data_IF_729637128478
#
_entry.id   IF_729637128478
#
_cell.length_a   1.000
_cell.length_b   1.000
_cell.length_c   1.000
_cell.angle_alpha   90.00
_cell.angle_beta   90.00
_cell.angle_gamma   90.00
#
_symmetry.space_group_name_H-M   'P 1'
#
loop_
_entity.id
_entity.type
_entity.pdbx_description
1 polymer ?
#
# COMPACT_ATOMS: atom_id res chain seq x y z
N UNK A 1 -21.00 -9.36 -9.27
CA UNK A 1 -20.45 -8.71 -10.41
C UNK A 1 -18.70 -8.53 -10.33
N UNK A 2 -17.91 -8.93 -11.30
CA UNK A 2 -16.47 -8.23 -11.59
C UNK A 2 -16.05 -7.08 -12.40
N UNK A 3 -15.04 -6.63 -11.82
CA UNK A 3 -14.36 -5.08 -12.33
C UNK A 3 -13.27 -5.11 -12.22
N UNK A 4 -12.75 -4.11 -13.01
CA UNK A 4 -11.58 -3.62 -13.33
C UNK A 4 -11.41 -2.47 -12.74
N UNK A 5 -9.77 -2.11 -11.67
CA UNK A 5 -9.99 -1.45 -11.23
C UNK A 5 -8.08 -0.88 -11.77
N UNK A 6 -8.36 0.59 -12.31
CA UNK A 6 -6.97 0.72 -12.45
C UNK A 6 -7.04 2.21 -11.15
N UNK A 7 -5.48 2.37 -10.88
CA UNK A 7 -5.33 2.85 -10.19
C UNK A 7 -3.93 3.67 -10.51
N UNK A 8 -3.70 4.72 -9.72
CA UNK A 8 -2.49 6.07 -10.17
C UNK A 8 -2.09 6.83 -9.60
N UNK A 9 -1.56 6.75 -8.00
CA UNK A 9 -1.06 7.80 -7.02
C UNK A 9 -0.27 8.09 -7.05
N UNK A 10 0.18 9.72 -6.88
CA UNK A 10 1.19 9.82 -6.34
C UNK A 10 1.59 10.35 -4.74
N UNK A 11 2.64 9.80 -4.13
CA UNK A 11 2.69 10.15 -2.75
C UNK A 11 3.02 11.96 -2.92
N UNK A 12 1.35 12.09 -2.00
CA UNK A 12 2.10 13.57 -1.55
C UNK A 12 3.22 13.92 -0.57
N UNK A 13 4.35 14.21 -0.83
CA UNK A 13 5.38 14.20 -0.24
C UNK A 13 5.20 14.19 1.65
N UNK A 14 5.82 12.79 1.64
CA UNK A 14 5.78 11.93 3.26
C UNK A 14 7.29 12.49 3.01
N UNK A 15 8.43 13.39 2.91
CA UNK A 15 9.48 13.22 3.51
C UNK A 15 9.99 12.11 4.09
N UNK A 16 10.82 11.41 3.50
CA UNK A 16 10.96 10.25 4.88
C UNK A 16 11.75 10.58 6.04
N UNK A 17 12.21 11.88 6.53
CA UNK A 17 12.77 12.81 7.64
C UNK A 17 11.12 12.70 8.48
N UNK A 18 10.34 12.73 8.22
CA UNK A 18 8.88 12.71 8.83
C UNK A 18 8.23 11.40 9.05
N UNK A 19 8.62 10.32 9.01
CA UNK A 19 8.40 9.18 9.43
C UNK A 19 9.21 8.68 10.73
N UNK A 20 8.76 9.84 12.02
CA UNK A 20 9.40 9.62 13.05
C UNK A 20 9.42 7.34 13.21
N UNK A 21 10.84 7.36 13.54
CA UNK A 21 11.32 5.98 14.12
C UNK A 21 10.27 5.85 15.07
N UNK A 22 9.24 4.68 15.64
CA UNK A 22 8.67 4.39 16.20
C UNK A 22 9.17 4.99 17.55
N UNK A 23 8.65 5.81 18.43
CA UNK A 23 9.59 6.51 19.33
C UNK A 23 9.73 5.33 20.61
N UNK A 24 11.16 5.11 20.78
CA UNK A 24 11.17 3.71 21.65
C UNK A 24 11.36 4.75 23.31
N UNK A 25 10.44 4.36 24.11
CA UNK A 25 11.12 4.14 25.56
C UNK A 25 12.66 4.19 25.75
N UNK A 26 13.55 4.91 26.80
CA UNK A 26 14.46 4.90 26.73
C UNK A 26 15.23 3.61 27.37
N UNK A 27 15.70 2.78 26.38
CA UNK A 27 16.13 1.90 26.94
C UNK A 27 17.23 1.75 27.85
N UNK A 28 17.36 1.03 29.51
CA UNK A 28 18.66 1.31 30.31
C UNK A 28 20.09 0.56 30.04
N UNK A 29 21.08 1.34 30.50
CA UNK A 29 21.95 1.20 29.99
C UNK A 29 22.77 -0.45 30.22
N UNK A 30 22.60 -0.89 29.35
CA UNK A 30 23.19 -2.33 29.71
C UNK A 30 22.90 -3.40 28.55
N UNK A 31 21.72 -2.91 27.68
CA UNK A 31 21.58 -4.04 26.66
C UNK A 31 22.75 -4.05 25.72
N UNK A 32 23.02 -5.18 24.63
CA UNK A 32 24.15 -5.39 23.39
C UNK A 32 23.67 -4.54 22.15
N UNK A 33 24.35 -3.56 21.96
CA UNK A 33 24.00 -2.52 20.38
C UNK A 33 23.36 -3.92 19.25
N UNK A 34 22.61 -4.55 19.10
CA UNK A 34 21.73 -5.01 18.11
C UNK A 34 21.36 -3.82 17.21
N UNK A 35 22.35 -3.70 16.03
CA UNK A 35 21.96 -2.70 15.02
C UNK A 35 20.52 -3.13 14.54
N UNK A 36 19.22 -2.65 14.57
CA UNK A 36 18.57 -3.35 14.23
C UNK A 36 18.01 -2.39 12.88
N UNK A 37 18.36 -3.34 11.95
CA UNK A 37 18.17 -2.82 10.69
C UNK A 37 17.16 -2.18 10.53
N UNK A 38 17.25 -0.82 10.06
CA UNK A 38 16.22 0.13 9.46
C UNK A 38 15.65 -0.21 8.62
N UNK A 39 14.21 -1.55 8.49
CA UNK A 39 13.10 -2.06 7.70
C UNK A 39 12.95 -0.80 6.50
N UNK A 40 13.19 -1.24 5.61
CA UNK A 40 13.19 -0.11 4.03
C UNK A 40 12.03 0.24 4.25
N UNK A 41 11.00 1.55 4.39
CA UNK A 41 9.31 2.03 4.04
C UNK A 41 9.08 1.30 3.07
N UNK A 42 9.54 1.25 2.17
CA UNK A 42 8.82 0.76 0.79
C UNK A 42 8.32 -0.86 0.91
N UNK A 43 9.34 -1.78 1.63
CA UNK A 43 9.50 -2.83 1.84
C UNK A 43 8.25 -3.36 3.00
N UNK A 44 7.93 -2.05 3.84
CA UNK A 44 6.71 -1.88 4.97
C UNK A 44 5.81 -2.22 4.31
N UNK A 45 5.87 -1.06 3.55
CA UNK A 45 4.02 -0.42 2.69
C UNK A 45 4.33 -1.79 1.72
N UNK A 46 4.82 -2.26 1.25
CA UNK A 46 4.70 -3.61 0.24
C UNK A 46 4.08 -4.65 0.96
N UNK A 47 4.45 -5.02 2.37
CA UNK A 47 4.20 -5.90 3.50
C UNK A 47 2.16 -5.72 3.88
N UNK A 48 2.53 -4.68 3.98
CA UNK A 48 1.15 -4.01 4.50
C UNK A 48 -0.37 -4.25 3.08
N UNK A 49 0.36 -3.79 2.09
CA UNK A 49 -0.84 -4.50 0.59
C UNK A 49 -0.88 -5.62 0.36
N UNK A 50 0.35 -6.38 0.76
CA UNK A 50 0.18 -8.18 0.39
C UNK A 50 -0.64 -8.44 1.91
N UNK A 51 -0.75 -7.84 2.84
CA UNK A 51 -1.23 -8.61 4.19
C UNK A 51 -3.24 -8.52 3.83
N UNK A 52 -3.68 -7.13 3.25
CA UNK A 52 -4.73 -6.65 2.92
C UNK A 52 -5.19 -7.67 1.70
N UNK A 53 -4.35 -7.70 0.34
CA UNK A 53 -4.36 -8.26 -0.60
C UNK A 53 -4.67 -10.02 -0.33
N UNK A 54 -4.03 -10.46 0.52
CA UNK A 54 -4.32 -12.33 1.24
C UNK A 54 -5.82 -12.40 1.62
N UNK A 55 -6.40 -11.09 2.15
CA UNK A 55 -8.10 -11.59 2.73
C UNK A 55 -8.90 -11.19 1.69
N UNK A 56 -8.54 -10.75 0.13
CA UNK A 56 -9.42 -10.60 -0.43
C UNK A 56 -9.80 -11.40 -1.91
N UNK A 57 -10.65 -11.80 -2.36
CA UNK A 57 -10.53 -12.02 -3.90
C UNK A 57 -9.88 -10.74 -5.18
N UNK A 58 -8.77 -10.96 -4.78
CA UNK A 58 -8.11 -9.54 -5.48
C UNK A 58 -6.78 -10.27 -6.72
N UNK A 59 -6.90 -10.36 -7.87
CA UNK A 59 -5.92 -10.32 -9.37
C UNK A 59 -5.46 -9.25 -9.54
N UNK A 60 -4.43 -8.87 -10.23
CA UNK A 60 -3.33 -7.90 -10.48
C UNK A 60 -2.36 -7.20 -10.08
N UNK A 61 -1.56 -6.19 -10.63
CA UNK A 61 -0.31 -5.93 -10.71
C UNK A 61 -0.72 -4.69 -9.46
N UNK A 62 0.38 -4.44 -8.94
CA UNK A 62 0.68 -3.75 -8.04
C UNK A 62 1.83 -2.61 -8.01
N UNK A 63 2.26 -2.30 -8.34
CA UNK A 63 3.63 -1.21 -8.17
C UNK A 63 3.47 -0.02 -7.52
N UNK A 64 4.47 -0.50 -6.26
CA UNK A 64 4.85 0.66 -5.43
C UNK A 64 6.62 1.26 -5.63
N UNK A 65 6.59 2.41 -5.45
CA UNK A 65 8.08 3.01 -6.09
C UNK A 65 8.18 4.33 -4.70
N UNK A 66 9.40 5.13 -4.38
CA UNK A 66 9.22 6.50 -3.85
C UNK A 66 8.37 7.46 -4.73
N UNK A 67 8.02 7.67 -6.29
CA UNK A 67 7.43 8.17 -6.53
C UNK A 67 5.18 8.21 -6.42
N UNK A 68 5.30 6.89 -6.43
CA UNK A 68 3.67 6.54 -5.97
C UNK A 68 3.34 5.00 -6.15
N UNK A 69 2.00 4.98 -6.51
CA UNK A 69 1.49 3.64 -6.56
C UNK A 69 1.00 3.41 -7.89
N UNK A 70 1.40 2.71 -8.85
CA UNK A 70 0.53 2.25 -9.91
C UNK A 70 -0.26 0.81 -9.77
N UNK A 71 -1.34 0.74 -10.22
CA UNK A 71 -2.05 -0.61 -9.75
C UNK A 71 -3.06 -0.64 -10.63
N UNK A 72 -3.35 -2.15 -11.15
CA UNK A 72 -4.47 -2.63 -12.17
C UNK A 72 -4.52 -4.14 -11.75
N UNK A 73 -5.87 -4.52 -11.19
CA UNK A 73 -6.49 -5.39 -10.21
C UNK A 73 -7.87 -5.51 -11.08
N UNK A 74 -8.08 -6.93 -10.86
CA UNK A 74 -9.55 -6.92 -10.71
C UNK A 74 -10.01 -8.31 -9.56
N UNK A 75 -11.15 -8.52 -9.25
CA UNK A 75 -12.05 -8.88 -8.38
C UNK A 75 -13.59 -8.96 -8.27
N UNK A 76 -14.31 -9.48 -7.66
CA UNK A 76 -15.40 -9.21 -7.11
C UNK A 76 -15.65 -7.24 -6.62
N UNK A 77 -17.07 -6.37 -6.91
CA UNK A 77 -16.96 -5.37 -6.49
C UNK A 77 -16.28 -5.14 -5.55
N UNK A 78 -17.02 -6.06 -4.31
CA UNK A 78 -16.72 -5.50 -3.08
C UNK A 78 -15.25 -5.49 -2.56
N UNK A 79 -15.01 -6.56 -3.12
CA UNK A 79 -13.37 -6.67 -2.48
C UNK A 79 -12.40 -5.50 -3.35
N UNK A 80 -12.91 -5.50 -4.58
CA UNK A 80 -12.02 -4.71 -5.62
C UNK A 80 -12.07 -3.02 -4.81
N UNK A 81 -13.26 -2.67 -4.58
CA UNK A 81 -13.44 -1.47 -4.23
C UNK A 81 -12.74 -1.29 -2.82
N UNK A 82 -13.09 -2.22 -1.89
CA UNK A 82 -12.59 -2.37 -0.56
C UNK A 82 -10.71 -1.65 -0.56
N UNK A 83 -10.21 -2.49 -1.51
CA UNK A 83 -8.52 -2.23 -1.92
C UNK A 83 -8.30 -0.85 -1.90
N UNK A 84 -9.53 -0.19 -2.90
CA UNK A 84 -9.29 0.99 -3.47
C UNK A 84 -9.25 2.05 -2.36
N UNK A 85 -10.26 2.00 -1.21
CA UNK A 85 -10.59 2.55 -0.27
C UNK A 85 -9.59 2.28 0.95
N UNK A 86 -9.06 1.03 0.94
CA UNK A 86 -7.83 0.95 2.10
C UNK A 86 -6.40 1.77 1.50
N UNK A 87 -5.99 2.09 0.37
CA UNK A 87 -5.01 2.52 -0.02
C UNK A 87 -5.52 3.86 -0.12
N UNK A 88 -6.49 4.51 -0.38
CA UNK A 88 -6.97 5.90 -0.14
C UNK A 88 -6.85 6.44 1.56
N UNK A 89 -7.03 5.46 2.36
CA UNK A 89 -7.01 5.72 3.86
C UNK A 89 -5.62 5.41 4.15
N UNK A 90 -5.02 4.70 3.73
CA UNK A 90 -3.31 4.51 3.55
C UNK A 90 -2.94 5.55 4.96
N UNK A 91 -2.71 5.18 6.05
CA UNK A 91 -1.61 6.48 7.21
C UNK A 91 -0.65 5.36 7.42
N UNK A 92 0.48 5.89 7.01
CA UNK A 92 1.62 5.17 8.21
C UNK A 92 1.31 6.28 9.79
N UNK A 93 1.65 5.40 10.84
CA UNK A 93 1.64 5.86 11.98
C UNK A 93 2.20 7.24 11.70
N UNK A 94 2.24 8.49 11.36
CA UNK A 94 2.72 9.59 11.21
C UNK A 94 2.54 10.79 12.29
N UNK A 95 3.45 11.17 13.08
CA UNK A 95 3.10 11.77 14.43
C UNK A 95 2.69 13.26 13.66
N UNK A 96 2.68 13.40 12.48
CA UNK A 96 1.62 14.66 11.82
C UNK A 96 0.30 13.78 10.85
N UNK A 97 -0.81 13.99 11.27
CA UNK A 97 -2.40 14.13 10.90
C UNK A 97 -2.34 14.47 9.25
N UNK A 98 -1.82 15.03 8.93
CA UNK A 98 -2.27 16.12 7.90
C UNK A 98 -1.79 15.52 6.47
N UNK A 99 -0.83 14.41 6.60
CA UNK A 99 0.06 13.91 4.87
C UNK A 99 -0.71 12.55 4.75
N UNK A 100 -1.67 12.31 4.16
CA UNK A 100 -2.17 11.59 3.73
C UNK A 100 -1.74 10.58 2.05
N UNK A 101 -0.63 10.02 2.12
CA UNK A 101 0.19 9.94 1.06
C UNK A 101 -0.55 9.26 -0.19
N UNK A 102 -1.39 8.98 -0.62
CA UNK A 102 -2.43 8.57 -1.49
C UNK A 102 -3.39 9.27 -1.61
N UNK A 103 -3.88 10.63 -0.82
CA UNK A 103 -5.44 11.19 -1.06
C UNK A 103 -5.42 11.62 -2.15
N UNK A 104 -4.77 11.91 -3.53
CA UNK A 104 -4.92 12.26 -5.10
C UNK A 104 -4.45 11.46 -5.87
N UNK A 105 -4.83 10.08 -5.40
CA UNK A 105 -5.00 8.62 -5.87
C UNK A 105 -6.67 8.84 -7.25
N UNK A 106 -5.73 8.91 -8.17
CA UNK A 106 -7.12 8.72 -9.54
C UNK A 106 -7.51 6.78 -9.39
N UNK A 107 -8.89 6.85 -9.55
CA UNK A 107 -9.42 5.35 -9.62
C UNK A 107 -10.38 5.59 -10.87
N UNK A 108 -10.16 4.68 -11.56
CA UNK A 108 -10.94 4.22 -12.18
C UNK A 108 -11.65 2.60 -12.62
N UNK A 109 -12.87 2.53 -12.33
CA UNK A 109 -13.75 1.38 -12.12
C UNK A 109 -14.49 1.23 -13.92
N UNK A 110 -14.19 -0.29 -14.02
CA UNK A 110 -14.51 -0.53 -15.44
C UNK A 110 -15.44 -1.83 -14.76
N UNK A 111 -16.84 -2.25 -15.49
CA UNK A 111 -17.21 -3.52 -15.30
C UNK A 111 -16.53 -4.65 -16.09
N UNK A 112 -16.53 -5.97 -15.34
CA UNK A 112 -15.42 -7.05 -16.21
C UNK A 112 -16.83 -7.73 -17.00
N UNK A 113 -17.09 -7.82 -18.27
CA UNK A 113 -18.11 -8.59 -18.73
C UNK A 113 -17.87 -10.32 -18.27
N UNK A 114 -16.97 -10.49 -18.11
CA UNK A 114 -16.78 -12.01 -17.86
C UNK A 114 -16.58 -12.15 -16.15
N UNK A 115 -17.31 -13.28 -15.81
CA UNK A 115 -17.70 -13.50 -14.39
C UNK A 115 -16.24 -14.23 -13.62
N UNK A 116 -15.26 -13.54 -13.82
CA UNK A 116 -13.25 -14.19 -13.68
C UNK A 116 -13.10 -13.10 -13.57
N UNK A 117 -11.56 -13.03 -12.46
CA UNK A 117 -10.66 -12.11 -12.76
C UNK A 117 -9.97 -11.58 -14.47
N UNK A 118 -9.79 -10.53 -14.84
CA UNK A 118 -8.66 -9.94 -15.50
C UNK A 118 -7.47 -10.34 -15.22
N UNK A 119 -7.08 -11.31 -14.74
CA UNK A 119 -5.90 -11.73 -14.33
C UNK A 119 -5.40 -12.77 -13.22
N UNK A 120 -4.30 -13.75 -14.00
CA UNK A 120 -4.11 -14.92 -12.95
C UNK A 120 -3.75 -14.91 -11.66
N UNK A 121 -2.83 -14.30 -11.29
CA UNK A 121 -2.48 -13.98 -9.83
C UNK A 121 -2.70 -12.66 -9.70
N UNK A 122 -2.48 -12.01 -8.10
CA UNK A 122 -1.81 -10.97 -7.59
C UNK A 122 -0.38 -10.88 -7.17
N UNK A 123 0.31 -9.92 -7.85
CA UNK A 123 2.17 -9.17 -7.63
C UNK A 123 1.70 -8.05 -7.34
N UNK A 124 2.44 -8.12 -6.12
CA UNK A 124 2.91 -6.38 -5.35
C UNK A 124 4.23 -6.60 -5.59
N UNK A 125 5.09 -5.54 -5.96
CA UNK A 125 6.42 -5.30 -6.40
C UNK A 125 6.82 -3.67 -6.11
N UNK A 126 7.92 -3.67 -4.93
CA UNK A 126 8.69 -2.44 -4.95
C UNK A 126 9.21 -2.50 -6.28
N UNK A 127 9.59 -1.60 -6.99
CA UNK A 127 10.24 -0.59 -8.19
C UNK A 127 11.37 0.55 -7.44
N UNK A 128 12.75 0.23 -7.47
CA UNK A 128 13.24 1.09 -7.02
C UNK A 128 14.57 2.04 -8.10
#
# INVERSE_FOLDING_TARGET
DFVVVNFYGWYAFVKPDLVEPCKKEPLLPGDDEEEEEEEDFMQVLANEHRSFLKRFDIKGRIYLSDTGINAQYSGPVEDALAYADFVKNWQPNLPHDDNRPFEHVRVSVQPLSEQAHAFPRCIVRVKN
#
